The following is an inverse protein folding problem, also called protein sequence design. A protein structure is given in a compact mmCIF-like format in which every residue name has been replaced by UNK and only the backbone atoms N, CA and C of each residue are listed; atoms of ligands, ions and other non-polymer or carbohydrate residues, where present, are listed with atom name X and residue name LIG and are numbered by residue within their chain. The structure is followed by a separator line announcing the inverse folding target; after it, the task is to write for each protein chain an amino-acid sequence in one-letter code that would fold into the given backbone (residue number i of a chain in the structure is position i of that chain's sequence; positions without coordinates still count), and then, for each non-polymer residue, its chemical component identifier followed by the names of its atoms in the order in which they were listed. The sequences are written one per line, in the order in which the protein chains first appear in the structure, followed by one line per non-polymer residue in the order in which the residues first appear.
data_IF_406235329674
#
_entry.id   IF_406235329674
#
_cell.length_a   1.000
_cell.length_b   1.000
_cell.length_c   1.000
_cell.angle_alpha   90.00
_cell.angle_beta   90.00
_cell.angle_gamma   90.00
#
_symmetry.space_group_name_H-M   'P 1'
#
loop_
_entity.id
_entity.type
_entity.pdbx_description
1 polymer ?
#
# COMPACT_ATOMS: atom_id res chain seq x y z
N UNK A 1 7.92 9.47 55.42
CA UNK A 1 8.19 8.05 54.32
C UNK A 1 7.06 8.01 54.13
N UNK A 2 5.81 8.34 53.89
CA UNK A 2 4.42 8.38 53.03
C UNK A 2 4.61 8.90 51.73
N UNK A 3 4.82 10.15 51.56
CA UNK A 3 4.91 11.11 50.93
C UNK A 3 6.00 10.36 49.47
N UNK A 4 6.86 10.47 50.13
CA UNK A 4 8.58 10.18 48.94
C UNK A 4 8.01 9.10 48.46
N UNK A 5 7.31 7.87 48.99
CA UNK A 5 6.70 6.60 47.88
C UNK A 5 5.54 6.92 46.82
N UNK A 6 4.59 7.75 47.68
CA UNK A 6 3.66 8.39 46.60
C UNK A 6 3.88 9.09 45.60
N UNK A 7 5.04 10.00 45.42
CA UNK A 7 5.76 10.93 44.49
C UNK A 7 6.74 9.87 43.35
N UNK A 8 7.15 8.78 44.20
CA UNK A 8 7.80 8.05 43.04
C UNK A 8 6.64 6.76 42.04
N UNK A 9 5.83 6.66 42.68
CA UNK A 9 4.40 6.04 41.92
C UNK A 9 4.11 6.98 40.68
N UNK A 10 3.85 8.17 41.40
CA UNK A 10 3.72 9.39 40.36
C UNK A 10 4.29 9.44 39.38
N UNK A 11 5.63 9.70 39.54
CA UNK A 11 6.37 9.62 38.56
C UNK A 11 6.57 8.39 37.54
N UNK A 12 6.27 7.27 38.17
CA UNK A 12 7.04 6.03 37.46
C UNK A 12 5.67 5.92 36.59
N UNK A 13 4.14 6.20 36.82
CA UNK A 13 2.95 6.45 36.02
C UNK A 13 3.06 7.30 34.83
N UNK A 14 3.85 8.06 35.03
CA UNK A 14 3.99 9.64 33.94
C UNK A 14 5.20 8.89 33.16
N UNK A 15 6.14 8.07 33.31
CA UNK A 15 6.85 7.23 32.02
C UNK A 15 6.61 6.24 31.41
N UNK A 16 5.48 5.35 32.20
CA UNK A 16 4.92 4.16 31.50
C UNK A 16 3.86 4.73 30.55
N UNK A 17 3.26 6.19 30.84
CA UNK A 17 1.92 7.09 30.17
C UNK A 17 2.25 7.20 28.92
N UNK A 18 3.83 8.10 29.14
CA UNK A 18 4.49 8.59 27.91
C UNK A 18 5.48 7.97 27.03
N UNK A 19 5.12 6.63 27.37
CA UNK A 19 5.89 5.59 27.07
C UNK A 19 5.55 4.96 25.57
N UNK A 20 3.79 4.90 26.29
CA UNK A 20 2.97 4.02 25.39
C UNK A 20 2.33 4.96 24.48
N UNK A 21 1.92 6.46 24.71
CA UNK A 21 1.88 7.56 23.40
C UNK A 21 3.16 7.54 22.04
N UNK A 22 4.45 7.26 22.67
CA UNK A 22 5.22 6.96 21.64
C UNK A 22 5.28 5.75 20.69
N UNK A 23 4.60 4.33 21.45
CA UNK A 23 4.79 3.27 20.48
C UNK A 23 4.01 2.87 19.36
N UNK A 24 3.50 3.70 18.80
CA UNK A 24 2.15 3.85 17.84
C UNK A 24 2.57 3.83 16.12
N UNK A 25 3.91 4.80 16.13
CA UNK A 25 4.18 5.05 14.60
C UNK A 25 4.72 3.92 13.93
N UNK A 26 4.13 2.95 13.48
CA UNK A 26 4.77 2.44 12.22
C UNK A 26 5.40 3.17 11.01
N UNK A 27 6.52 2.76 10.53
CA UNK A 27 7.09 3.71 9.47
C UNK A 27 6.43 3.02 8.21
N UNK A 28 5.81 3.93 7.64
CA UNK A 28 4.73 4.29 6.10
C UNK A 28 5.66 3.02 5.74
N UNK A 29 4.46 2.08 5.14
CA UNK A 29 4.85 0.73 4.27
C UNK A 29 5.52 1.18 2.89
N UNK A 30 6.74 1.36 2.38
CA UNK A 30 7.56 1.37 1.62
C UNK A 30 6.24 1.01 -0.02
N UNK A 31 6.35 1.98 -0.54
CA UNK A 31 5.59 1.84 -1.76
C UNK A 31 6.24 1.45 -3.20
N UNK A 32 5.45 0.40 -3.22
CA UNK A 32 5.69 -0.55 -4.65
C UNK A 32 6.03 0.01 -5.85
N UNK A 33 7.38 -0.41 -6.15
CA UNK A 33 8.04 0.66 -7.28
C UNK A 33 7.52 -0.87 -9.10
N UNK A 34 6.45 -0.19 -9.53
CA UNK A 34 7.13 -0.54 -11.10
C UNK A 34 8.17 -1.02 -11.74
N UNK A 35 8.32 -2.26 -12.26
CA UNK A 35 9.40 -2.12 -13.58
C UNK A 35 8.26 -2.74 -14.24
N UNK A 36 9.47 -2.41 -15.39
CA UNK A 36 9.02 -3.02 -17.12
C UNK A 36 9.56 -4.61 -16.57
N UNK A 37 8.42 -5.40 -17.43
CA UNK A 37 8.64 -6.54 -16.87
C UNK A 37 9.47 -7.02 -19.09
N UNK A 38 10.68 -7.30 -18.98
CA UNK A 38 10.91 -8.15 -20.25
C UNK A 38 10.50 -9.19 -21.15
N UNK A 39 9.92 -9.93 -20.25
CA UNK A 39 9.28 -11.30 -21.33
C UNK A 39 7.65 -10.84 -21.06
N UNK A 40 7.00 -9.48 -21.15
CA UNK A 40 5.82 -9.27 -21.35
C UNK A 40 5.70 -9.95 -23.03
N UNK A 41 4.36 -10.02 -23.32
CA UNK A 41 3.83 -10.23 -24.82
C UNK A 41 4.42 -8.88 -25.71
N UNK A 42 4.41 -9.20 -26.51
CA UNK A 42 4.74 -7.87 -27.94
C UNK A 42 3.00 -8.05 -28.10
N UNK A 43 2.27 -7.01 -28.91
CA UNK A 43 0.87 -6.85 -29.17
C UNK A 43 1.12 -6.93 -30.51
N UNK A 44 0.13 -7.54 -31.43
CA UNK A 44 0.15 -8.06 -32.51
C UNK A 44 -0.69 -6.66 -33.28
N UNK A 45 -0.09 -6.51 -34.62
CA UNK A 45 -0.73 -5.57 -35.50
C UNK A 45 -0.31 -4.28 -35.10
N UNK A 46 0.46 -3.95 -34.24
CA UNK A 46 1.23 -2.56 -34.38
C UNK A 46 -0.33 -1.84 -33.12
N UNK A 47 -1.17 -2.84 -32.96
CA UNK A 47 -2.25 -2.09 -31.79
C UNK A 47 -2.13 -0.92 -30.86
N UNK A 48 -2.10 0.12 -30.61
CA UNK A 48 -2.22 1.44 -29.96
C UNK A 48 -3.63 1.06 -28.93
N UNK A 49 -3.27 1.10 -27.83
CA UNK A 49 -4.99 1.28 -26.56
C UNK A 49 -4.99 2.77 -25.89
N UNK A 50 -6.19 3.20 -26.16
CA UNK A 50 -6.79 4.43 -25.36
C UNK A 50 -6.87 3.93 -23.68
N UNK A 51 -8.01 4.14 -23.39
CA UNK A 51 -8.30 4.32 -21.90
C UNK A 51 -8.80 3.04 -22.37
N UNK A 52 -8.29 1.79 -21.43
CA UNK A 52 -8.73 0.41 -21.65
C UNK A 52 -9.66 0.40 -20.33
N UNK A 53 -11.01 0.42 -20.05
CA UNK A 53 -12.31 0.25 -19.37
C UNK A 53 -12.13 -1.27 -18.42
N UNK A 54 -11.57 -2.19 -19.36
CA UNK A 54 -11.85 -3.64 -18.73
C UNK A 54 -11.04 -4.73 -19.41
N UNK A 55 -10.45 -6.36 -19.04
CA UNK A 55 -9.65 -6.78 -19.48
C UNK A 55 -10.70 -8.04 -19.21
N UNK A 56 -10.81 -9.14 -20.13
CA UNK A 56 -11.15 -10.37 -19.92
C UNK A 56 -10.55 -11.77 -20.86
N UNK A 57 -10.29 -12.87 -20.01
CA UNK A 57 -9.65 -13.97 -20.60
C UNK A 57 -11.03 -14.70 -21.07
N UNK A 58 -10.93 -15.25 -22.23
CA UNK A 58 -11.94 -16.76 -22.53
C UNK A 58 -11.68 -18.01 -22.55
N UNK A 59 -12.22 -18.72 -22.37
CA UNK A 59 -11.81 -20.58 -22.34
C UNK A 59 -10.54 -20.91 -23.29
N UNK A 60 -10.26 -20.22 -24.60
CA UNK A 60 -9.56 -20.28 -25.29
C UNK A 60 -8.38 -19.28 -25.53
N UNK A 61 -7.98 -18.66 -23.92
CA UNK A 61 -6.91 -17.76 -24.16
C UNK A 61 -7.47 -16.81 -24.99
N UNK A 62 -8.29 -15.64 -25.45
CA UNK A 62 -8.14 -15.01 -26.09
C UNK A 62 -8.17 -13.79 -25.08
N UNK A 63 -7.44 -12.77 -25.27
CA UNK A 63 -7.82 -11.79 -24.29
C UNK A 63 -8.50 -10.50 -24.88
N UNK A 64 -9.95 -10.36 -25.06
CA UNK A 64 -10.72 -9.08 -24.89
C UNK A 64 -10.29 -7.72 -24.28
N UNK A 65 -10.36 -6.57 -24.59
CA UNK A 65 -10.28 -5.50 -24.24
C UNK A 65 -11.37 -4.77 -24.67
N UNK A 66 -11.69 -4.10 -23.73
CA UNK A 66 -12.62 -2.70 -23.22
C UNK A 66 -12.47 -1.30 -23.59
N UNK A 67 -12.59 -1.02 -24.69
CA UNK A 67 -11.69 0.59 -24.73
C UNK A 67 -12.73 1.73 -25.38
N UNK A 68 -12.66 2.56 -24.01
CA UNK A 68 -13.81 3.66 -24.07
C UNK A 68 -12.83 4.68 -25.56
N UNK A 69 -13.36 5.12 -26.68
CA UNK A 69 -13.06 5.78 -27.61
C UNK A 69 -13.09 7.45 -27.02
N UNK A 70 -12.42 7.80 -27.16
CA UNK A 70 -12.11 9.68 -26.73
C UNK A 70 -13.30 9.94 -27.60
N UNK A 71 -13.89 11.21 -27.19
CA UNK A 71 -14.45 12.25 -28.06
C UNK A 71 -13.43 12.84 -28.78
#
# INVERSE_FOLDING_TARGET
MKLFRLSVFAAVGLVVLAGALVATQSPPPDTPRFVVDPGWPRIPNNWQFGQVASVSVDNQDHVWVLQRPGT
#
